data_IF_971955040570
#
_entry.id   IF_971955040570
#
_cell.length_a   1.000
_cell.length_b   1.000
_cell.length_c   1.000
_cell.angle_alpha   90.00
_cell.angle_beta   90.00
_cell.angle_gamma   90.00
#
_symmetry.space_group_name_H-M   'P 1'
#
loop_
_entity.id
_entity.type
_entity.pdbx_description
1 polymer ?
#
# COMPACT_ATOMS: atom_id res chain seq x y z
N UNK A 1 -27.75 16.52 45.39
CA UNK A 1 -27.18 15.45 44.32
C UNK A 1 -27.63 14.34 44.80
N UNK A 2 -29.02 13.06 44.22
CA UNK A 2 -28.81 12.15 44.92
C UNK A 2 -27.33 11.13 45.10
N UNK A 3 -27.59 10.36 45.72
CA UNK A 3 -25.91 9.54 45.73
C UNK A 3 -26.06 8.46 44.37
N UNK A 4 -25.20 8.66 43.39
CA UNK A 4 -24.85 7.55 42.71
C UNK A 4 -24.97 6.08 43.50
N UNK A 5 -26.11 5.03 42.78
CA UNK A 5 -26.22 4.00 43.05
C UNK A 5 -24.92 3.35 43.05
N UNK A 6 -25.12 2.40 43.87
CA UNK A 6 -23.71 1.04 43.96
C UNK A 6 -23.49 0.27 42.57
N UNK A 7 -24.37 0.08 41.70
CA UNK A 7 -24.90 -0.62 40.74
C UNK A 7 -24.06 0.46 39.78
N UNK A 8 -24.50 1.75 39.81
CA UNK A 8 -23.71 2.20 38.31
C UNK A 8 -22.36 2.77 38.66
N UNK A 9 -21.47 2.61 40.44
CA UNK A 9 -19.79 2.19 40.26
C UNK A 9 -19.49 0.84 40.08
N UNK A 10 -20.28 -0.24 39.86
CA UNK A 10 -19.85 -1.11 39.66
C UNK A 10 -19.73 -1.55 38.27
N UNK A 11 -20.95 -0.77 37.25
CA UNK A 11 -21.02 -1.07 35.62
C UNK A 11 -19.61 -0.60 35.26
N UNK A 12 -19.15 0.90 35.76
CA UNK A 12 -18.24 1.91 35.75
C UNK A 12 -16.75 1.32 35.38
N UNK A 13 -16.85 0.64 37.03
CA UNK A 13 -15.46 -0.08 37.12
C UNK A 13 -15.35 -0.93 36.32
N UNK A 14 -16.49 -1.65 35.85
CA UNK A 14 -16.20 -3.32 34.73
C UNK A 14 -15.93 -2.64 33.75
N UNK A 15 -16.13 -1.57 33.56
CA UNK A 15 -16.27 -0.80 32.18
C UNK A 15 -14.54 -0.24 31.44
N UNK A 16 -13.96 0.35 33.19
CA UNK A 16 -12.96 0.98 33.22
C UNK A 16 -12.05 -0.49 33.09
N UNK A 17 -12.48 -1.64 33.46
CA UNK A 17 -11.06 -2.82 33.36
C UNK A 17 -11.19 -3.37 31.93
N UNK A 18 -12.56 -3.54 31.92
CA UNK A 18 -12.52 -4.28 30.06
C UNK A 18 -11.89 -3.27 29.19
N UNK A 19 -12.12 -1.80 29.19
CA UNK A 19 -11.22 -1.05 28.41
C UNK A 19 -9.41 -1.04 28.74
N UNK A 20 -9.52 -1.38 30.07
CA UNK A 20 -7.38 -1.69 30.16
C UNK A 20 -7.32 -3.03 29.33
N UNK A 21 -8.06 -4.10 29.53
CA UNK A 21 -7.55 -5.26 29.14
C UNK A 21 -7.56 -5.22 27.26
N UNK A 22 -8.64 -4.40 26.94
CA UNK A 22 -8.38 -4.48 25.87
C UNK A 22 -7.35 -3.62 25.23
N UNK A 23 -7.27 -2.54 25.84
CA UNK A 23 -5.77 -1.82 25.50
C UNK A 23 -4.71 -2.41 25.10
N UNK A 24 -4.30 -3.33 26.46
CA UNK A 24 -3.30 -4.37 26.65
C UNK A 24 -3.07 -5.65 26.00
N UNK A 25 -4.37 -6.03 25.49
CA UNK A 25 -4.21 -6.99 24.59
C UNK A 25 -3.45 -6.39 22.92
N UNK A 26 -4.58 -5.07 22.54
CA UNK A 26 -4.00 -4.92 21.45
C UNK A 26 -2.33 -4.27 21.19
N UNK A 27 -1.73 -3.72 22.45
CA UNK A 27 -0.97 -3.07 22.43
C UNK A 27 0.59 -4.42 22.26
N UNK A 28 0.14 -5.62 23.07
CA UNK A 28 0.62 -6.86 22.78
C UNK A 28 0.71 -7.82 21.32
N UNK A 29 -0.46 -7.67 20.71
CA UNK A 29 -0.84 -8.01 19.15
C UNK A 29 0.23 -7.27 18.20
N UNK A 30 0.13 -6.00 19.02
CA UNK A 30 0.89 -4.86 17.71
C UNK A 30 2.48 -5.50 17.95
N UNK A 31 2.80 -5.86 19.20
CA UNK A 31 4.05 -6.05 19.60
C UNK A 31 4.57 -7.34 18.89
N UNK A 32 3.88 -8.62 19.03
CA UNK A 32 4.21 -9.65 18.69
C UNK A 32 3.86 -9.93 16.73
N UNK A 33 2.96 -9.27 16.75
CA UNK A 33 2.82 -9.19 15.29
C UNK A 33 3.69 -8.43 14.02
N UNK A 34 4.16 -7.15 15.07
CA UNK A 34 5.39 -6.68 14.38
C UNK A 34 6.88 -6.88 14.44
N UNK A 35 6.55 -7.90 15.66
CA UNK A 35 8.41 -8.02 15.44
C UNK A 35 8.17 -9.21 14.74
N UNK A 36 6.97 -10.33 14.96
CA UNK A 36 7.49 -11.17 13.94
C UNK A 36 7.88 -11.04 12.37
N UNK A 37 6.43 -10.10 11.99
CA UNK A 37 6.33 -9.98 10.68
C UNK A 37 7.71 -9.09 9.72
N UNK A 38 7.92 -7.99 10.65
CA UNK A 38 8.89 -7.48 10.47
C UNK A 38 10.50 -8.25 10.34
N UNK A 39 10.89 -9.39 11.34
CA UNK A 39 11.77 -10.18 10.74
C UNK A 39 11.87 -10.61 9.71
N UNK A 40 10.51 -11.02 9.11
CA UNK A 40 10.23 -12.11 7.83
C UNK A 40 10.68 -11.11 6.87
N UNK A 41 10.18 -10.15 6.80
CA UNK A 41 9.49 -9.31 6.16
C UNK A 41 11.38 -8.94 5.70
N UNK A 42 11.95 -8.84 6.56
CA UNK A 42 14.02 -8.26 6.48
C UNK A 42 14.33 -9.41 5.82
N UNK A 43 14.17 -10.67 6.08
CA UNK A 43 14.96 -11.93 5.43
C UNK A 43 14.21 -11.82 4.10
N UNK A 44 13.09 -11.66 4.00
CA UNK A 44 12.11 -11.70 2.26
C UNK A 44 13.09 -10.20 1.72
N UNK A 45 13.29 -9.54 2.15
CA UNK A 45 13.77 -7.82 1.25
C UNK A 45 15.03 -8.60 1.09
N UNK A 46 15.91 -8.75 2.03
CA UNK A 46 17.42 -9.23 1.97
C UNK A 46 17.83 -10.59 0.79
N UNK A 47 17.08 -11.23 0.33
CA UNK A 47 16.94 -12.49 -0.19
C UNK A 47 16.23 -11.91 -1.14
N UNK A 48 14.97 -11.92 -1.98
CA UNK A 48 14.60 -11.67 -3.08
C UNK A 48 14.35 -9.98 -3.44
N UNK A 49 14.64 -9.14 -2.16
CA UNK A 49 14.74 -7.99 -2.64
C UNK A 49 12.82 -7.16 -2.85
N UNK A 50 12.34 -7.89 -2.54
CA UNK A 50 10.81 -7.80 -2.50
C UNK A 50 10.49 -7.81 -1.29
N UNK A 51 9.42 -6.19 -0.60
CA UNK A 51 9.04 -6.06 0.40
C UNK A 51 7.01 -6.24 0.30
N UNK A 52 7.21 -7.54 0.86
CA UNK A 52 5.79 -8.37 0.95
C UNK A 52 4.65 -7.57 1.88
N UNK A 53 4.76 -6.20 1.99
CA UNK A 53 3.70 -5.23 2.85
C UNK A 53 2.54 -4.82 2.74
N UNK A 54 2.15 -5.83 1.59
CA UNK A 54 0.31 -5.35 1.66
C UNK A 54 -0.21 -6.84 2.27
N UNK A 55 0.50 -7.97 1.76
CA UNK A 55 0.24 -9.14 2.15
C UNK A 55 0.09 -9.49 3.54
N UNK A 56 1.06 -9.03 4.61
CA UNK A 56 1.80 -8.98 5.92
C UNK A 56 0.79 -8.20 6.27
N UNK A 57 0.10 -6.73 5.79
CA UNK A 57 -0.86 -5.71 6.52
C UNK A 57 -1.81 -6.89 6.63
N UNK A 58 -2.50 -7.15 5.41
CA UNK A 58 -3.98 -7.90 5.41
C UNK A 58 -4.01 -8.79 6.43
N UNK A 59 -2.98 -9.71 6.45
CA UNK A 59 -2.84 -10.71 7.66
C UNK A 59 -2.54 -10.44 9.26
N UNK A 60 -1.90 -9.25 9.27
CA UNK A 60 -2.16 -8.23 10.55
C UNK A 60 -3.52 -7.50 10.84
N UNK A 61 -4.32 -7.40 9.61
CA UNK A 61 -5.36 -6.89 9.88
C UNK A 61 -6.54 -8.12 10.15
N UNK A 62 -6.80 -8.91 9.27
CA UNK A 62 -7.60 -10.28 10.32
C UNK A 62 -6.91 -11.16 11.17
N UNK A 63 -6.07 -11.26 11.28
CA UNK A 63 -5.70 -11.68 13.13
C UNK A 63 -5.83 -11.00 14.23
N UNK A 64 -5.43 -9.56 14.22
CA UNK A 64 -6.01 -8.31 15.39
C UNK A 64 -7.58 -8.56 15.43
N UNK A 65 -7.99 -8.05 13.83
CA UNK A 65 -9.76 -8.52 13.96
C UNK A 65 -10.03 -9.19 15.12
N UNK A 66 -9.73 -10.63 14.71
CA UNK A 66 -10.13 -11.85 15.06
C UNK A 66 -9.93 -11.75 16.77
N UNK A 67 -8.94 -11.41 17.31
CA UNK A 67 -8.20 -11.40 18.60
C UNK A 67 -8.99 -10.07 19.53
N UNK A 68 -9.58 -9.02 18.47
CA UNK A 68 -10.09 -7.94 19.21
C UNK A 68 -11.55 -8.49 19.57
N UNK A 69 -12.24 -8.98 18.23
CA UNK A 69 -13.56 -9.25 18.70
C UNK A 69 -13.68 -10.49 19.99
N UNK A 70 -12.55 -11.28 19.83
CA UNK A 70 -13.04 -12.22 20.89
C UNK A 70 -12.65 -12.18 22.24
N UNK A 71 -11.86 -10.61 22.54
CA UNK A 71 -12.03 -9.70 23.74
C UNK A 71 -13.00 -8.72 24.22
N UNK A 72 -13.91 -9.29 22.68
CA UNK A 72 -15.11 -7.94 22.96
C UNK A 72 -15.27 -6.78 22.22
N UNK A 73 -14.48 -6.29 21.47
CA UNK A 73 -13.93 -5.11 20.91
C UNK A 73 -14.65 -5.55 19.42
N UNK A 74 -15.89 -4.61 19.00
CA UNK A 74 -16.63 -4.82 17.83
C UNK A 74 -16.82 -3.91 17.25
N UNK A 75 -17.58 -3.76 16.38
CA UNK A 75 -18.15 -2.65 15.80
C UNK A 75 -17.38 -1.54 15.20
N UNK A 76 -17.78 0.01 14.64
CA UNK A 76 -17.02 0.86 14.81
C UNK A 76 -15.72 1.23 15.22
N UNK A 77 -15.69 0.99 17.13
CA UNK A 77 -14.35 1.55 17.75
C UNK A 77 -13.34 0.01 17.21
N UNK A 78 -13.73 -1.07 16.89
CA UNK A 78 -13.43 -2.15 16.98
C UNK A 78 -12.82 -2.15 15.81
N UNK A 79 -13.22 -2.13 14.68
CA UNK A 79 -12.58 -1.46 13.01
C UNK A 79 -11.19 -0.41 13.06
N UNK A 80 -11.66 0.69 13.98
CA UNK A 80 -10.91 1.77 14.32
C UNK A 80 -9.83 1.33 14.91
N UNK A 81 -9.55 0.39 15.95
CA UNK A 81 -8.76 -0.27 16.48
C UNK A 81 -7.68 -1.23 15.99
N UNK A 82 -8.09 -2.23 14.89
CA UNK A 82 -7.82 -2.82 14.16
C UNK A 82 -6.92 -2.28 13.33
N UNK A 83 -7.49 -0.81 12.25
CA UNK A 83 -7.11 0.07 11.51
C UNK A 83 -5.80 0.72 12.30
N UNK A 84 -5.43 1.00 13.08
CA UNK A 84 -4.07 1.33 13.58
C UNK A 84 -3.65 0.75 14.12
N UNK A 85 -4.28 -0.21 14.39
CA UNK A 85 -2.85 -1.97 14.79
C UNK A 85 -1.99 -1.96 13.13
N UNK A 86 -3.28 -2.00 12.23
CA UNK A 86 -2.73 -2.56 10.94
C UNK A 86 -1.70 -1.39 10.02
N UNK A 87 -1.79 -0.10 10.54
CA UNK A 87 -1.16 1.10 10.41
C UNK A 87 0.01 1.07 11.20
N UNK A 88 0.30 0.56 12.50
CA UNK A 88 1.63 0.42 12.77
C UNK A 88 2.19 -0.63 12.55
N UNK A 89 1.66 -1.77 12.21
CA UNK A 89 2.30 -2.94 11.60
C UNK A 89 3.23 -2.39 10.13
N UNK A 90 2.11 -2.37 9.41
CA UNK A 90 2.84 -1.74 7.88
C UNK A 90 3.68 -0.95 7.99
N UNK A 91 3.58 0.49 9.07
CA UNK A 91 4.95 1.07 8.94
C UNK A 91 6.06 0.39 9.52
N UNK A 92 5.77 -0.13 10.35
CA UNK A 92 7.02 -1.13 10.85
C UNK A 92 7.89 -1.82 9.73
N UNK A 93 6.84 -2.64 9.20
CA UNK A 93 7.50 -3.56 7.81
C UNK A 93 7.80 -2.54 6.88
N UNK A 94 7.26 -1.28 6.58
CA UNK A 94 7.70 -0.58 5.34
C UNK A 94 9.14 0.18 5.85
N UNK A 95 9.07 0.63 7.29
CA UNK A 95 10.91 0.86 7.87
C UNK A 95 11.75 -0.55 8.00
N UNK A 96 11.42 -1.60 8.25
CA UNK A 96 12.57 -2.60 7.76
C UNK A 96 12.80 -2.73 6.11
N UNK A 97 11.91 -2.89 5.25
CA UNK A 97 11.74 -2.55 4.02
C UNK A 97 13.17 -1.90 3.50
N UNK A 98 12.74 -0.03 3.66
CA UNK A 98 13.52 1.09 3.14
C UNK A 98 14.65 0.75 4.22
N UNK A 99 14.99 0.28 5.52
CA UNK A 99 16.27 0.30 6.40
C UNK A 99 17.35 -0.73 5.72
N UNK A 100 17.16 -1.80 4.99
CA UNK A 100 17.24 -2.69 4.59
C UNK A 100 18.06 -2.34 3.43
N UNK A 101 17.45 -1.45 2.23
CA UNK A 101 17.92 -1.22 1.34
C UNK A 101 18.69 0.31 1.36
N UNK A 102 18.34 0.63 2.11
CA UNK A 102 19.14 2.08 2.64
C UNK A 102 20.45 1.27 3.02
N UNK A 103 20.94 0.58 3.29
CA UNK A 103 22.11 -0.01 4.39
C UNK A 103 22.62 -0.54 3.14
N UNK A 104 22.12 -1.24 2.11
CA UNK A 104 22.95 -1.97 0.52
C UNK A 104 23.34 -0.98 0.15
N UNK A 105 22.52 0.42 -0.09
CA UNK A 105 23.04 1.34 -0.64
C UNK A 105 24.50 2.27 -0.03
N UNK A 106 24.68 2.37 1.74
CA UNK A 106 24.81 2.77 1.82
C UNK A 106 26.28 1.96 2.02
N UNK A 107 26.51 0.48 2.40
CA UNK A 107 27.64 -0.30 2.17
C UNK A 107 28.48 0.10 0.47
N UNK A 108 27.52 0.54 -0.76
CA UNK A 108 28.36 0.76 -1.93
C UNK A 108 28.84 1.91 -2.15
N UNK A 109 28.35 3.16 -1.17
CA UNK A 109 28.67 4.10 -1.38
C UNK A 109 29.96 4.24 -0.03
N UNK A 110 30.28 3.01 0.61
CA UNK A 110 31.36 3.51 1.75
C UNK A 110 30.92 4.22 2.96
N UNK A 111 29.11 4.50 2.95
CA UNK A 111 29.11 5.38 4.38
C UNK A 111 28.71 4.38 5.52
N UNK A 112 28.72 4.87 7.04
CA UNK A 112 28.94 4.35 7.98
C UNK A 112 27.32 4.13 8.67
N UNK A 113 27.12 2.94 8.78
CA UNK A 113 25.58 2.14 9.28
C UNK A 113 25.03 3.04 10.30
N UNK A 114 26.47 2.83 11.45
CA UNK A 114 25.62 3.57 12.20
C UNK A 114 24.49 5.44 12.04
N UNK A 115 25.14 5.97 11.18
CA UNK A 115 25.19 7.27 10.71
C UNK A 115 23.72 7.87 10.33
N UNK A 116 23.80 5.78 9.20
CA UNK A 116 22.47 6.03 8.68
C UNK A 116 21.70 5.46 9.26
N UNK A 117 21.34 4.93 10.39
CA UNK A 117 20.40 4.52 11.62
C UNK A 117 20.24 5.60 12.24
N UNK A 118 20.92 6.51 12.18
CA UNK A 118 20.54 7.75 13.39
C UNK A 118 19.82 8.87 12.62
N UNK A 119 20.41 9.46 11.08
CA UNK A 119 19.53 10.28 10.13
C UNK A 119 18.23 9.32 10.37
N UNK A 120 18.07 8.74 9.87
CA UNK A 120 16.64 8.23 9.68
C UNK A 120 15.96 8.10 10.21
N UNK A 121 15.97 8.16 11.80
CA UNK A 121 14.84 8.50 12.82
C UNK A 121 14.60 9.73 12.79
N UNK A 122 15.33 10.99 12.26
CA UNK A 122 14.60 12.32 12.15
C UNK A 122 14.25 12.05 10.72
N UNK A 123 14.67 12.02 10.08
CA UNK A 123 13.81 11.66 8.29
C UNK A 123 12.23 11.26 8.69
N UNK A 124 12.26 9.90 9.34
CA UNK A 124 11.06 9.64 9.77
C UNK A 124 10.11 10.34 10.22
N UNK A 125 10.48 11.15 11.50
CA UNK A 125 9.47 11.94 12.25
C UNK A 125 9.42 13.19 11.14
N UNK A 126 9.86 13.88 10.52
CA UNK A 126 9.49 14.56 9.30
C UNK A 126 8.66 14.51 8.86
N UNK A 127 8.88 12.87 7.64
CA UNK A 127 8.26 12.09 7.13
C UNK A 127 6.60 11.98 7.40
N UNK A 128 6.68 11.41 8.84
CA UNK A 128 5.53 11.64 9.39
C UNK A 128 4.32 12.72 9.54
N UNK A 129 5.07 14.09 9.69
CA UNK A 129 4.39 14.93 9.82
C UNK A 129 4.02 15.79 8.61
N UNK A 130 5.06 15.36 7.53
CA UNK A 130 4.62 15.96 6.17
C UNK A 130 3.30 15.37 5.91
N UNK A 131 3.37 13.49 5.82
CA UNK A 131 2.45 12.77 5.35
C UNK A 131 0.83 13.33 6.24
N UNK A 132 0.92 13.48 7.50
CA UNK A 132 -0.01 13.56 8.03
C UNK A 132 -0.79 15.21 7.42
N UNK A 133 -0.26 16.06 7.14
CA UNK A 133 -0.33 17.15 6.72
C UNK A 133 -0.86 16.90 4.96
N UNK A 134 -0.08 16.10 4.24
CA UNK A 134 -0.83 15.93 2.55
C UNK A 134 -1.80 15.18 3.03
N UNK A 135 -2.37 14.22 4.00
CA UNK A 135 -3.31 13.33 4.00
C UNK A 135 -4.87 14.95 3.88
N UNK A 136 -4.29 15.17 4.99
CA UNK A 136 -5.43 16.69 5.34
C UNK A 136 -5.66 16.92 3.89
N UNK A 137 -4.82 17.39 3.22
CA UNK A 137 -4.56 18.61 1.85
C UNK A 137 -5.80 17.50 0.85
N UNK A 138 -5.05 16.40 0.96
CA UNK A 138 -5.98 15.54 -0.16
C UNK A 138 -7.40 15.47 0.37
N UNK A 139 -7.46 14.95 1.73
CA UNK A 139 -8.60 14.39 1.67
C UNK A 139 -9.99 15.96 1.77
N UNK A 140 -9.05 17.10 1.53
CA UNK A 140 -10.15 18.35 1.25
C UNK A 140 -10.49 18.61 -0.04
N UNK A 141 -8.84 18.20 -0.85
CA UNK A 141 -9.29 18.83 -2.13
C UNK A 141 -9.99 17.82 -3.23
N UNK A 142 -10.08 16.25 -2.71
CA UNK A 142 -10.43 15.32 -3.45
C UNK A 142 -11.21 14.49 -2.82
N UNK A 143 -11.46 14.32 -1.75
CA UNK A 143 -12.07 13.43 -0.85
C UNK A 143 -11.72 12.04 -0.90
N UNK A 144 -11.89 10.88 -0.08
CA UNK A 144 -11.59 9.37 -0.49
C UNK A 144 -13.03 8.88 -0.16
N UNK A 145 -14.24 9.16 -0.54
CA UNK A 145 -15.11 8.82 -0.60
C UNK A 145 -16.53 9.58 -1.75
N UNK A 146 -16.99 8.93 -2.32
CA UNK A 146 -17.81 9.72 -3.00
C UNK A 146 -17.57 9.42 -4.67
N UNK A 147 -18.22 10.32 -5.80
CA UNK A 147 -18.29 10.11 -6.92
C UNK A 147 -16.47 10.90 -7.38
N UNK A 148 -15.29 10.65 -8.07
CA UNK A 148 -14.53 11.34 -8.41
C UNK A 148 -13.48 11.44 -7.10
N UNK A 149 -13.72 10.79 -5.83
CA UNK A 149 -12.81 10.81 -5.18
C UNK A 149 -11.84 9.91 -5.49
N UNK A 150 -10.57 10.17 -4.72
CA UNK A 150 -9.22 8.98 -4.94
C UNK A 150 -9.37 7.48 -5.03
N UNK A 151 -9.05 7.12 -5.86
CA UNK A 151 -9.44 5.90 -6.06
C UNK A 151 -8.23 4.97 -4.76
N UNK A 152 -8.80 4.02 -3.86
CA UNK A 152 -7.84 3.68 -3.00
C UNK A 152 -7.70 2.42 -2.45
N UNK A 153 -7.26 1.46 -4.37
CA UNK A 153 -8.24 0.01 -4.13
C UNK A 153 -7.61 -1.31 -2.83
N UNK A 154 -6.52 -0.63 -2.31
CA UNK A 154 -5.97 -1.54 -1.26
C UNK A 154 -6.30 -1.23 -0.11
N UNK A 155 -7.02 0.48 0.60
CA UNK A 155 -7.66 0.63 1.70
C UNK A 155 -9.26 -0.09 1.56
N UNK A 156 -9.70 -0.07 -0.04
CA UNK A 156 -11.03 -0.78 -0.27
C UNK A 156 -11.48 -2.40 0.47
N UNK A 157 -10.10 -2.74 -0.24
CA UNK A 157 -9.61 -4.13 0.03
C UNK A 157 -10.03 -4.73 1.68
N UNK A 158 -8.83 -4.17 2.21
CA UNK A 158 -8.80 -4.03 3.83
C UNK A 158 -10.08 -3.64 3.90
N UNK A 159 -10.87 -2.80 4.37
CA UNK A 159 -12.27 -2.42 4.37
C UNK A 159 -13.20 -3.50 4.20
N UNK A 160 -13.48 -4.13 2.99
CA UNK A 160 -13.84 -5.14 2.39
C UNK A 160 -13.65 -6.42 3.53
N UNK A 161 -12.50 -6.51 3.86
CA UNK A 161 -12.21 -7.49 4.85
C UNK A 161 -12.61 -7.62 6.41
N UNK A 162 -11.85 -6.47 6.42
CA UNK A 162 -12.30 -6.10 8.14
C UNK A 162 -14.07 -6.04 8.50
N UNK A 163 -14.97 -4.73 7.83
CA UNK A 163 -15.51 -4.85 8.09
C UNK A 163 -17.16 -6.25 8.51
N UNK A 164 -16.93 -7.41 7.12
CA UNK A 164 -17.85 -8.09 7.85
C UNK A 164 -17.27 -9.01 9.26
N UNK A 165 -15.79 -9.32 9.57
CA UNK A 165 -15.33 -9.39 11.02
C UNK A 165 -15.69 -8.49 11.87
N UNK A 166 -16.03 -7.66 12.08
CA UNK A 166 -16.23 -6.71 12.95
C UNK A 166 -17.51 -6.38 13.40
N UNK A 167 -18.21 -6.40 12.35
CA UNK A 167 -19.90 -5.85 12.74
C UNK A 167 -20.52 -7.24 12.66
N UNK A 168 -20.13 -7.94 13.16
CA UNK A 168 -21.50 -9.38 13.74
C UNK A 168 -22.03 -9.93 12.26
N UNK A 169 -21.56 -9.29 11.15
CA UNK A 169 -22.50 -9.45 10.22
C UNK A 169 -21.97 -11.16 9.70
N UNK A 170 -22.43 -12.00 9.33
CA UNK A 170 -22.26 -13.19 8.63
C UNK A 170 -21.00 -13.49 7.76
N UNK A 171 -19.76 -13.51 8.58
CA UNK A 171 -18.49 -13.45 7.74
C UNK A 171 -18.53 -14.72 6.72
N UNK A 172 -18.43 -14.24 5.20
CA UNK A 172 -18.70 -15.24 4.30
C UNK A 172 -17.41 -16.37 4.55
N UNK A 173 -17.43 -16.93 5.28
CA UNK A 173 -16.53 -17.84 5.44
C UNK A 173 -16.47 -19.21 4.39
N UNK A 174 -17.46 -19.18 3.59
CA UNK A 174 -17.76 -20.10 2.30
C UNK A 174 -16.53 -19.14 0.90
N UNK A 175 -16.60 -17.85 1.33
CA UNK A 175 -15.81 -17.37 0.01
C UNK A 175 -14.53 -17.07 0.64
N UNK A 176 -14.06 -16.99 1.59
CA UNK A 176 -12.57 -16.95 2.17
C UNK A 176 -12.11 -18.44 2.08
N UNK A 177 -12.68 -19.55 2.11
CA UNK A 177 -11.98 -20.95 2.00
C UNK A 177 -11.71 -21.32 0.45
N UNK A 178 -12.71 -20.52 -0.57
CA UNK A 178 -12.82 -21.12 -2.22
C UNK A 178 -11.48 -20.13 -2.51
N UNK A 179 -11.40 -18.87 -1.67
CA UNK A 179 -10.27 -18.27 -2.18
C UNK A 179 -8.93 -18.89 -1.86
N UNK A 180 -9.04 -19.49 -0.86
CA UNK A 180 -7.80 -19.86 -0.12
C UNK A 180 -7.41 -21.06 -1.26
N UNK A 181 -8.49 -22.09 -1.71
CA UNK A 181 -8.33 -22.87 -2.33
C UNK A 181 -7.98 -22.61 -3.74
N UNK A 182 -8.48 -21.34 -4.09
CA UNK A 182 -7.86 -20.80 -5.44
C UNK A 182 -6.91 -20.75 -5.45
N UNK A 183 -6.46 -20.12 -4.76
CA UNK A 183 -4.74 -19.28 -4.24
C UNK A 183 -3.72 -20.58 -4.14
N UNK A 184 -4.30 -22.14 -3.61
CA UNK A 184 -3.24 -22.80 -3.32
C UNK A 184 -3.36 -23.52 -5.46
N UNK A 185 -4.33 -23.85 -6.34
CA UNK A 185 -4.39 -24.32 -7.06
C UNK A 185 -3.47 -23.02 -7.70
N UNK A 186 -3.97 -22.35 -8.10
CA UNK A 186 -3.15 -20.73 -8.84
C UNK A 186 -1.68 -20.81 -8.31
N UNK A 187 -1.07 -21.15 -7.44
CA UNK A 187 0.65 -21.18 -6.60
C UNK A 187 0.73 -22.34 -7.12
N UNK A 188 0.31 -23.71 -7.46
CA UNK A 188 0.64 -24.60 -7.49
C UNK A 188 0.28 -25.09 -9.59
N UNK A 189 0.03 -24.02 -10.19
CA UNK A 189 0.37 -24.15 -11.58
C UNK A 189 1.30 -22.86 -11.66
N UNK A 190 2.30 -22.29 -10.97
CA UNK A 190 3.40 -21.14 -10.79
C UNK A 190 2.79 -19.65 -11.08
N UNK A 191 1.28 -19.46 -11.12
CA UNK A 191 1.06 -18.41 -10.95
C UNK A 191 0.90 -18.02 -9.66
N UNK A 192 1.34 -16.12 -9.87
CA UNK A 192 1.57 -15.87 -8.42
C UNK A 192 -0.09 -15.71 -7.94
N UNK A 193 -0.18 -16.04 -6.71
CA UNK A 193 -1.80 -15.65 -6.76
C UNK A 193 -2.08 -14.38 -5.98
N UNK A 194 -1.15 -13.34 -5.45
CA UNK A 194 -1.27 -12.56 -5.14
C UNK A 194 -1.51 -11.12 -6.28
N UNK A 195 -1.04 -11.35 -7.22
CA UNK A 195 -0.97 -10.42 -8.57
C UNK A 195 -2.10 -11.18 -9.29
N UNK A 196 -2.62 -12.11 -9.17
CA UNK A 196 -3.99 -12.58 -9.64
C UNK A 196 -5.32 -12.08 -8.93
N UNK A 197 -5.02 -11.97 -7.58
CA UNK A 197 -5.73 -11.44 -6.56
C UNK A 197 -6.05 -9.75 -6.74
N UNK A 198 -4.84 -9.32 -6.76
CA UNK A 198 -4.81 -7.79 -7.09
C UNK A 198 -5.54 -7.38 -8.39
N UNK A 199 -5.26 -8.23 -9.85
CA UNK A 199 -6.11 -7.48 -10.91
C UNK A 199 -6.94 -8.07 -10.81
N UNK A 200 -7.88 -8.95 -9.80
CA UNK A 200 -9.30 -9.31 -9.70
C UNK A 200 -10.20 -7.95 -8.96
N UNK A 201 -9.18 -7.45 -8.31
CA UNK A 201 -10.02 -6.22 -7.23
C UNK A 201 -9.60 -4.72 -7.70
N UNK A 202 -8.27 -4.92 -8.66
CA UNK A 202 -8.17 -3.17 -9.39
C UNK A 202 -8.87 -3.16 -10.40
N UNK A 203 -9.80 -1.87 -10.89
CA UNK A 203 -10.27 -1.22 -11.67
C UNK A 203 -9.83 -1.88 -12.91
N UNK A 204 -10.37 -2.23 -13.93
CA UNK A 204 -10.34 -2.11 -15.31
C UNK A 204 -9.65 -1.16 -15.62
N UNK A 205 -9.50 0.41 -15.31
CA UNK A 205 -9.09 1.07 -15.78
C UNK A 205 -7.55 1.56 -15.46
N UNK A 206 -6.77 1.23 -14.37
CA UNK A 206 -5.76 0.64 -13.66
C UNK A 206 -5.45 -0.70 -14.39
N UNK A 207 -5.61 -1.86 -14.05
CA UNK A 207 -5.35 -2.97 -14.72
C UNK A 207 -5.30 -3.07 -16.61
N UNK A 208 -5.83 -2.02 -17.37
CA UNK A 208 -5.85 -1.94 -18.85
C UNK A 208 -3.88 -1.45 -19.02
N UNK A 209 -3.75 -0.41 -18.31
CA UNK A 209 -2.30 -0.18 -18.59
C UNK A 209 -1.29 -0.81 -18.36
N UNK A 210 -1.53 -2.20 -17.18
CA UNK A 210 -0.88 -3.07 -16.89
C UNK A 210 0.09 -4.31 -17.79
N UNK A 211 -1.18 -4.07 -18.81
CA UNK A 211 -1.43 -5.26 -19.54
C UNK A 211 -0.23 -4.75 -20.49
N UNK A 212 -0.61 -3.49 -20.99
CA UNK A 212 0.29 -3.06 -22.39
C UNK A 212 1.47 -2.64 -21.91
N UNK A 213 1.57 -2.36 -20.31
CA UNK A 213 3.16 -1.88 -20.20
C UNK A 213 4.10 -3.17 -20.27
N UNK A 214 3.46 -4.41 -19.68
CA UNK A 214 3.88 -5.70 -19.48
C UNK A 214 4.00 -6.26 -20.99
N UNK A 215 3.02 -5.73 -21.81
CA UNK A 215 3.31 -6.27 -23.51
C UNK A 215 5.13 -5.60 -24.03
N UNK A 216 4.82 -4.33 -23.74
CA UNK A 216 6.06 -3.24 -24.21
C UNK A 216 7.15 -3.45 -23.49
N UNK A 217 7.16 -4.15 -21.99
CA UNK A 217 8.45 -4.56 -21.81
C UNK A 217 8.64 -6.26 -21.81
N UNK A 218 7.85 -6.81 -22.57
CA UNK A 218 8.20 -8.44 -23.07
C UNK A 218 8.92 -8.14 -24.51
N UNK A 219 8.17 -6.99 -25.17
CA UNK A 219 8.50 -6.78 -26.62
C UNK A 219 10.04 -6.41 -26.57
N UNK A 220 10.81 -5.50 -25.35
CA UNK A 220 11.79 -4.77 -25.62
C UNK A 220 12.81 -5.88 -24.87
N UNK A 221 12.43 -6.29 -24.09
CA UNK A 221 13.49 -7.52 -23.01
C UNK A 221 13.69 -8.72 -24.12
N UNK A 222 12.79 -8.41 -25.61
CA UNK A 222 12.74 -10.17 -25.83
C UNK A 222 13.48 -9.92 -27.10
N UNK A 223 13.62 -8.79 -27.92
CA UNK A 223 14.01 -8.88 -28.86
C UNK A 223 15.87 -9.00 -29.27
N UNK A 224 16.36 -8.81 -28.22
CA UNK A 224 18.17 -9.42 -28.81
C UNK A 224 18.29 -10.84 -28.47
N UNK A 225 19.00 -11.43 -28.94
CA UNK A 225 19.45 -13.11 -28.51
C UNK A 225 20.77 -12.49 -27.62
N UNK A 226 21.33 -11.79 -27.16
CA UNK A 226 22.19 -11.44 -25.99
C UNK A 226 21.38 -11.14 -24.91
N UNK A 227 21.11 -11.86 -23.65
CA UNK A 227 20.85 -11.64 -22.65
C UNK A 227 21.24 -10.46 -21.68
N UNK A 228 22.29 -10.26 -21.75
CA UNK A 228 22.74 -9.30 -20.55
C UNK A 228 22.39 -8.01 -21.69
N UNK A 229 22.26 -7.82 -22.89
CA UNK A 229 21.65 -6.68 -23.70
C UNK A 229 20.25 -6.18 -23.06
N UNK A 230 19.43 -8.03 -23.30
CA UNK A 230 18.04 -7.50 -22.55
C UNK A 230 18.09 -7.47 -21.03
N UNK A 231 18.37 -7.71 -20.30
CA UNK A 231 18.60 -7.16 -19.08
C UNK A 231 18.79 -5.77 -18.78
N UNK A 232 20.05 -5.36 -19.43
CA UNK A 232 20.26 -3.66 -19.34
C UNK A 232 19.35 -2.83 -20.37
N UNK A 233 18.28 -3.30 -21.30
CA UNK A 233 17.11 -3.05 -21.46
C UNK A 233 16.02 -2.82 -20.55
N UNK A 234 15.93 -4.15 -19.52
CA UNK A 234 14.99 -4.22 -18.73
C UNK A 234 15.17 -3.31 -17.53
N UNK A 235 16.23 -3.48 -16.94
CA UNK A 235 16.81 -2.27 -15.99
C UNK A 235 16.42 -0.89 -16.19
N UNK A 236 16.73 -0.28 -17.45
CA UNK A 236 16.94 0.75 -17.87
C UNK A 236 15.10 1.34 -17.81
N UNK A 237 14.17 0.33 -18.20
CA UNK A 237 13.14 0.62 -18.68
C UNK A 237 13.22 0.73 -17.66
N UNK A 238 12.54 -0.16 -16.12
CA UNK A 238 12.46 0.06 -14.71
C UNK A 238 12.64 1.11 -14.35
N UNK A 239 14.14 1.65 -14.40
CA UNK A 239 14.48 3.35 -13.51
C UNK A 239 13.60 4.16 -14.47
N UNK A 240 13.34 4.02 -15.56
CA UNK A 240 12.27 5.15 -16.35
C UNK A 240 11.06 5.14 -15.67
N UNK A 241 10.45 3.95 -16.27
CA UNK A 241 9.08 3.89 -15.14
C UNK A 241 8.92 4.22 -13.75
N UNK A 242 10.17 4.29 -12.70
CA UNK A 242 10.13 4.30 -11.49
C UNK A 242 10.19 6.23 -11.31
N UNK A 243 10.88 6.74 -12.53
CA UNK A 243 10.80 8.16 -12.09
C UNK A 243 9.70 8.67 -13.04
N UNK A 244 9.14 7.68 -13.51
CA UNK A 244 7.42 8.59 -14.29
C UNK A 244 6.24 8.70 -12.78
N UNK A 245 6.61 7.05 -12.32
CA UNK A 245 5.64 6.58 -11.11
C UNK A 245 6.12 8.41 -9.68
N UNK A 246 7.18 8.22 -9.72
CA UNK A 246 7.79 9.20 -8.98
C UNK A 246 7.56 10.34 -8.73
N UNK A 247 7.59 10.84 -9.78
CA UNK A 247 7.34 12.09 -10.63
C UNK A 247 5.17 12.65 -10.71
N UNK A 248 4.32 11.35 -11.18
CA UNK A 248 3.49 11.52 -10.93
C UNK A 248 2.96 11.54 -10.11
N UNK A 249 3.32 11.03 -8.66
CA UNK A 249 3.12 11.03 -7.21
C UNK A 249 2.79 12.64 -6.96
N UNK A 250 4.79 13.04 -7.23
CA UNK A 250 5.08 14.58 -6.68
C UNK A 250 3.64 15.49 -7.28
N UNK A 251 3.79 15.25 -8.49
CA UNK A 251 2.92 15.80 -9.15
C UNK A 251 1.07 16.32 -8.92
N UNK A 252 1.09 14.97 -8.29
CA UNK A 252 -0.37 15.01 -7.56
C UNK A 252 -0.58 15.78 -6.53
N UNK A 253 0.42 15.67 -5.68
CA UNK A 253 0.67 16.42 -4.37
C UNK A 253 0.68 18.07 -4.67
N UNK A 254 1.60 18.06 -5.57
CA UNK A 254 1.34 19.67 -5.89
C UNK A 254 0.20 20.36 -6.30
N UNK A 255 -0.76 19.42 -7.36
CA UNK A 255 -2.00 19.24 -8.02
C UNK A 255 -2.95 19.75 -6.61
N UNK A 256 -2.71 19.02 -5.67
CA UNK A 256 -3.90 18.99 -4.45
C UNK A 256 -3.49 20.07 -3.79
N UNK A 257 -2.07 20.82 -3.74
CA UNK A 257 -1.86 21.69 -2.40
C UNK A 257 -2.54 23.08 -3.30
N UNK A 258 -2.15 23.24 -5.08
CA UNK A 258 -2.86 23.74 -5.81
C UNK A 258 -4.25 24.48 -5.84
N UNK A 259 -4.90 23.42 -6.23
CA UNK A 259 -6.74 22.93 -5.87
C UNK A 259 -6.78 23.63 -4.13
N UNK A 260 -6.30 23.41 -2.96
CA UNK A 260 -6.25 24.06 -1.84
C UNK A 260 -6.24 24.88 -1.49
N UNK A 261 -5.57 25.80 -2.08
CA UNK A 261 -4.90 27.15 -2.33
C UNK A 261 -6.07 28.17 -3.05
N UNK A 262 -7.02 27.50 -3.85
CA UNK A 262 -8.06 27.90 -4.26
C UNK A 262 -6.92 28.05 -5.93
N UNK A 263 -6.26 27.32 -6.71
CA UNK A 263 -5.83 27.55 -7.76
C UNK A 263 -6.40 26.47 -8.39
N UNK A 264 -7.38 25.96 -9.43
CA UNK A 264 -8.19 25.01 -9.81
C UNK A 264 -7.66 25.15 -11.58
N UNK A 265 -6.67 24.23 -11.80
CA UNK A 265 -6.72 24.38 -13.55
C UNK A 265 -7.45 23.22 -13.98
N UNK A 266 -8.11 22.44 -13.18
CA UNK A 266 -9.00 21.45 -13.96
C UNK A 266 -9.92 21.75 -14.76
N UNK A 267 -9.89 21.64 -16.16
CA UNK A 267 -11.17 22.14 -17.22
C UNK A 267 -12.01 20.52 -17.19
N UNK A 268 -13.04 20.82 -16.28
CA UNK A 268 -14.17 19.64 -15.66
C UNK A 268 -15.02 19.33 -16.90
N UNK A 269 -15.42 20.73 -17.76
CA UNK A 269 -16.31 20.66 -18.98
C UNK A 269 -15.36 19.99 -20.53
N UNK A 270 -13.74 20.31 -20.38
CA UNK A 270 -12.71 19.30 -21.37
C UNK A 270 -12.94 18.40 -21.55
N UNK A 271 -12.50 17.71 -20.19
CA UNK A 271 -12.25 16.59 -19.29
C UNK A 271 -13.28 15.66 -19.78
N UNK A 272 -14.58 15.99 -19.78
CA UNK A 272 -15.38 14.85 -20.06
C UNK A 272 -16.15 14.55 -21.94
N UNK A 273 -15.06 15.52 -22.65
CA UNK A 273 -15.53 15.42 -24.07
C UNK A 273 -14.38 14.39 -24.63
N UNK A 274 -15.16 13.66 -25.67
CA UNK A 274 -14.66 13.33 -26.80
C UNK A 274 -13.22 13.51 -27.02
N UNK A 275 -13.28 14.88 -27.32
CA UNK A 275 -11.58 15.95 -27.30
C UNK A 275 -10.63 15.08 -26.34
N UNK A 276 -11.00 15.17 -25.62
CA UNK A 276 -10.05 14.53 -24.25
C UNK A 276 -9.56 13.67 -23.93
N UNK A 277 -10.85 12.30 -24.56
CA UNK A 277 -10.57 10.93 -24.96
C UNK A 277 -9.22 10.76 -25.95
N UNK A 278 -9.25 11.11 -26.71
CA UNK A 278 -8.61 11.14 -28.20
C UNK A 278 -7.14 11.81 -27.53
N UNK A 279 -6.87 12.98 -27.25
CA UNK A 279 -5.82 13.58 -26.58
C UNK A 279 -5.08 12.36 -25.69
N UNK A 280 -5.84 12.01 -24.72
CA UNK A 280 -5.75 10.99 -24.05
C UNK A 280 -4.94 9.78 -24.32
N UNK A 281 -5.56 9.10 -25.24
CA UNK A 281 -5.21 7.86 -25.88
C UNK A 281 -4.01 8.42 -27.15
N UNK A 282 -3.79 9.84 -27.66
CA UNK A 282 -2.65 10.15 -28.77
C UNK A 282 -1.19 10.38 -27.11
N UNK A 283 -1.57 10.96 -26.20
CA UNK A 283 -0.67 10.87 -25.37
C UNK A 283 0.23 9.68 -24.72
N UNK A 284 -0.41 8.80 -24.73
CA UNK A 284 -0.52 7.36 -24.01
C UNK A 284 0.16 6.57 -24.91
N UNK A 285 0.11 6.61 -26.28
CA UNK A 285 1.03 6.09 -27.31
C UNK A 285 2.43 6.96 -27.31
N UNK A 286 2.01 8.58 -27.17
CA UNK A 286 3.74 8.96 -27.69
C UNK A 286 4.33 8.02 -25.84
N UNK A 287 3.85 8.55 -24.98
CA UNK A 287 4.45 7.23 -23.59
C UNK A 287 4.92 5.74 -24.35
N UNK A 288 3.94 5.13 -24.49
CA UNK A 288 4.46 3.40 -25.06
C UNK A 288 5.76 3.82 -26.00
N UNK A 289 5.60 4.55 -26.59
CA UNK A 289 6.42 4.92 -27.96
C UNK A 289 8.11 5.64 -27.71
N UNK A 290 7.97 6.64 -26.25
CA UNK A 290 8.96 6.82 -26.01
C UNK A 290 9.54 5.99 -24.75
N UNK A 291 8.87 5.34 -23.96
CA UNK A 291 9.20 3.81 -23.14
C UNK A 291 9.81 3.22 -24.11
N UNK A 292 9.85 2.51 -25.27
CA UNK A 292 9.98 1.53 -26.05
C UNK A 292 10.92 2.42 -26.48
N UNK A 293 11.36 3.30 -27.46
CA UNK A 293 12.60 3.84 -28.00
C UNK A 293 13.77 4.24 -27.16
N UNK A 294 12.99 4.66 -25.88
CA UNK A 294 14.36 4.94 -24.39
C UNK A 294 15.36 3.60 -24.49
N UNK A 295 14.48 2.69 -23.83
CA UNK A 295 14.83 1.55 -23.09
C UNK A 295 15.49 0.51 -24.49
N UNK A 296 15.44 0.61 -25.71
CA UNK A 296 16.46 0.14 -26.57
C UNK A 296 17.05 0.73 -27.69
N UNK A 297 17.82 1.79 -26.79
CA UNK A 297 18.85 2.09 -26.91
C UNK A 297 20.15 1.99 -25.86
N UNK A 298 19.37 1.17 -24.33
CA UNK A 298 20.03 0.08 -23.59
C UNK A 298 21.53 0.25 -23.93
N UNK A 299 22.96 0.23 -23.88
CA UNK A 299 23.95 -0.18 -23.97
C UNK A 299 24.03 -0.99 -22.89
N UNK A 300 24.97 -2.49 -23.49
CA UNK A 300 25.75 -3.11 -22.30
C UNK A 300 26.46 -2.31 -21.16
N UNK A 301 26.15 -2.82 -20.49
CA UNK A 301 27.82 -1.76 -19.51
C UNK A 301 28.46 -2.93 -19.09
N UNK A 302 29.66 -2.54 -19.40
CA UNK A 302 31.43 -2.74 -18.92
C UNK A 302 31.24 -3.59 -17.70
#
# INVERSE_FOLDING_TARGET
RPPRSTLDRSSATSDVYKRQVQSVTAILIVFIIAFLFTTVAANAIAIVGTNPVSGMTLMTLILSSLVLVSVGLSGTTGMTAALVIGGVVCTALSMAGGFITDLKIGYWLGTTPKKQEAWKFLGTFVAAATVAGVMIILNKSYGFVGEGALVAPQANAMAAVIQPLMTGGQTPWMLYFCGAALALVLTSIGVPALAFALGMFIPMELNAPLVVGGLVAWFVSGRSKDEGLNKARFDRGTLIASGFIAGGALMGVVSAVLKFVGVDWFLSGWASSNAAEWTGLAMYLVLIGYFAWHTLRAKKEE
#
